data_IF_236065957150
#
_entry.id   IF_236065957150
#
_cell.length_a   1.000
_cell.length_b   1.000
_cell.length_c   1.000
_cell.angle_alpha   90.00
_cell.angle_beta   90.00
_cell.angle_gamma   90.00
#
_symmetry.space_group_name_H-M   'P 1'
#
loop_
_entity.id
_entity.type
_entity.pdbx_description
1 polymer ?
#
# COMPACT_ATOMS: atom_id res chain seq x y z
N UNK A 1 15.03 -0.66 -30.66
CA UNK A 1 13.55 -0.50 -29.53
C UNK A 1 13.80 -0.40 -28.34
N UNK A 2 14.13 0.21 -27.65
CA UNK A 2 14.33 0.62 -26.40
C UNK A 2 12.64 -0.03 -25.64
N UNK A 3 11.99 -0.77 -25.01
CA UNK A 3 11.09 -1.22 -24.62
C UNK A 3 10.60 -0.59 -23.28
N UNK A 4 9.82 0.53 -22.97
CA UNK A 4 9.35 1.26 -21.64
C UNK A 4 8.66 0.61 -21.03
N UNK A 5 9.04 -0.02 -20.00
CA UNK A 5 8.13 -0.76 -19.08
C UNK A 5 7.59 0.00 -17.96
N UNK A 6 6.22 0.31 -17.93
CA UNK A 6 5.23 1.28 -17.35
C UNK A 6 4.69 0.27 -16.08
N UNK A 7 4.66 0.94 -14.96
CA UNK A 7 4.29 0.55 -13.54
C UNK A 7 2.85 -0.30 -13.55
N UNK A 8 1.91 0.22 -14.51
CA UNK A 8 1.08 -0.58 -14.73
C UNK A 8 0.76 -2.09 -14.82
N UNK A 9 2.06 -2.06 -15.74
CA UNK A 9 2.06 -3.71 -16.42
C UNK A 9 2.10 -4.85 -15.32
N UNK A 10 3.30 -4.52 -14.31
CA UNK A 10 3.65 -5.26 -13.72
C UNK A 10 3.27 -4.88 -11.82
N UNK A 11 2.16 -4.14 -11.46
CA UNK A 11 1.47 -4.40 -10.68
C UNK A 11 0.47 -5.08 -9.89
N UNK A 12 0.23 -5.41 -8.99
CA UNK A 12 -0.80 -6.33 -8.73
C UNK A 12 -2.11 -5.72 -8.08
N UNK A 13 -2.91 -6.45 -8.88
CA UNK A 13 -4.57 -5.86 -8.38
C UNK A 13 -5.69 -7.46 -8.83
N UNK A 14 -6.41 -7.22 -8.43
CA UNK A 14 -7.50 -5.92 -7.75
C UNK A 14 -6.94 -5.81 -6.39
N UNK A 15 -6.66 -4.75 -5.88
CA UNK A 15 -6.13 -4.30 -4.20
C UNK A 15 -7.16 -4.31 -3.00
N UNK A 16 -7.12 -4.54 -1.96
CA UNK A 16 -8.20 -4.78 -0.87
C UNK A 16 -7.27 -3.46 -0.36
N UNK A 17 -8.64 -2.89 0.01
CA UNK A 17 -8.69 -1.56 0.47
C UNK A 17 -10.02 -0.93 1.55
N UNK A 18 -9.48 -0.41 2.16
CA UNK A 18 -11.05 0.24 3.22
C UNK A 18 -11.16 1.09 3.40
N UNK A 19 -11.68 1.99 4.48
CA UNK A 19 -12.27 3.55 4.60
C UNK A 19 -11.84 3.21 6.16
N UNK A 20 -11.59 4.96 6.29
CA UNK A 20 -10.84 5.36 7.82
C UNK A 20 -11.73 4.89 9.16
N UNK A 21 -13.17 4.86 8.72
CA UNK A 21 -14.05 4.05 9.81
C UNK A 21 -14.14 2.40 10.10
N UNK A 22 -13.14 2.33 9.03
CA UNK A 22 -13.15 0.94 9.14
C UNK A 22 -12.79 0.00 11.75
N UNK A 23 -12.80 -0.47 11.89
CA UNK A 23 -12.35 -0.88 13.34
C UNK A 23 -11.09 -1.80 12.79
N UNK A 24 -10.43 -1.51 14.21
CA UNK A 24 -8.81 -2.10 13.87
C UNK A 24 -8.90 -3.43 13.57
N UNK A 25 -9.71 -3.82 14.19
CA UNK A 25 -9.85 -5.45 14.19
C UNK A 25 -10.64 -5.85 12.98
N UNK A 26 -11.36 -5.42 12.52
CA UNK A 26 -11.56 -6.02 11.07
C UNK A 26 -10.54 -5.79 9.94
N UNK A 27 -9.86 -4.87 10.38
CA UNK A 27 -8.89 -5.01 9.30
C UNK A 27 -7.77 -5.33 9.19
N UNK A 28 -7.58 -5.62 10.73
CA UNK A 28 -6.56 -7.25 10.97
C UNK A 28 -7.38 -8.34 10.09
N UNK A 29 -8.18 -8.55 10.48
CA UNK A 29 -8.92 -9.78 9.86
C UNK A 29 -8.96 -9.52 8.39
N UNK A 30 -8.92 -8.71 7.87
CA UNK A 30 -8.67 -8.39 6.37
C UNK A 30 -7.06 -8.94 5.60
N UNK A 31 -6.57 -8.22 6.20
CA UNK A 31 -5.25 -8.36 6.43
C UNK A 31 -4.41 -10.09 6.84
N UNK A 32 -5.04 -10.48 7.82
CA UNK A 32 -4.77 -12.63 7.86
C UNK A 32 -5.41 -13.11 6.94
N UNK A 33 -6.71 -12.63 6.53
CA UNK A 33 -7.48 -13.64 5.82
C UNK A 33 -7.53 -13.88 4.27
N UNK A 34 -6.31 -12.04 3.71
CA UNK A 34 -6.57 -11.75 2.79
C UNK A 34 -4.39 -12.12 2.22
N UNK A 35 -3.65 -12.64 3.37
CA UNK A 35 -2.50 -12.88 3.46
C UNK A 35 -1.42 -11.44 2.92
N UNK A 36 -1.81 -10.11 3.35
CA UNK A 36 -1.59 -9.22 2.91
C UNK A 36 -0.75 -8.21 4.25
N UNK A 37 0.19 -7.81 4.02
CA UNK A 37 1.47 -7.18 4.95
C UNK A 37 1.02 -5.51 5.03
N UNK A 38 0.05 -5.09 4.10
CA UNK A 38 -0.43 -3.95 3.89
C UNK A 38 -1.85 -3.64 3.35
N UNK A 39 -2.31 -2.34 3.94
CA UNK A 39 -3.77 -2.05 3.56
C UNK A 39 -3.66 -0.99 3.40
N UNK A 40 -4.18 -0.57 2.10
CA UNK A 40 -4.64 1.09 1.80
C UNK A 40 -6.03 1.32 2.47
N UNK A 41 -5.53 2.55 2.64
CA UNK A 41 -7.25 3.20 3.39
C UNK A 41 -7.32 4.48 2.48
N UNK A 42 -8.56 4.71 1.94
CA UNK A 42 -8.98 5.44 1.23
C UNK A 42 -10.15 6.13 1.38
N UNK A 43 -10.47 7.20 0.96
CA UNK A 43 -11.66 8.18 0.61
C UNK A 43 -11.98 8.48 -0.48
N UNK A 44 -12.77 7.99 -0.97
CA UNK A 44 -13.37 8.63 -2.32
C UNK A 44 -12.53 8.02 -3.36
N UNK A 45 -11.57 6.51 -3.39
CA UNK A 45 -11.15 5.74 -3.93
C UNK A 45 -9.76 6.34 -3.99
N UNK A 46 -8.83 7.75 -3.15
CA UNK A 46 -7.68 7.70 -3.19
C UNK A 46 -7.24 7.58 -1.92
N UNK A 47 -6.08 7.38 -1.82
CA UNK A 47 -4.98 6.87 -0.70
C UNK A 47 -4.95 7.88 -0.04
N UNK A 48 -5.52 7.59 1.30
CA UNK A 48 -5.27 8.71 2.60
C UNK A 48 -4.52 8.19 3.78
N UNK A 49 -4.32 6.88 3.80
CA UNK A 49 -2.92 6.54 4.35
C UNK A 49 -3.25 5.06 3.97
N UNK A 50 -2.17 4.20 4.86
CA UNK A 50 -1.49 2.85 5.02
C UNK A 50 -1.58 2.01 6.46
N UNK A 51 -2.06 0.70 6.49
CA UNK A 51 -1.87 0.19 7.56
C UNK A 51 -0.88 -0.93 7.07
N UNK A 52 0.28 -1.03 7.95
CA UNK A 52 1.66 -2.17 7.49
C UNK A 52 1.40 -2.69 8.91
N UNK A 53 2.06 -3.95 8.38
CA UNK A 53 2.66 -5.02 10.22
C UNK A 53 3.21 -4.10 11.16
N UNK A 54 3.64 -3.41 10.74
CA UNK A 54 4.32 -2.36 11.97
C UNK A 54 3.64 -1.63 12.25
N UNK A 55 2.66 -1.07 11.59
CA UNK A 55 1.34 -0.03 12.35
C UNK A 55 0.98 -1.32 13.52
N UNK A 56 0.80 -2.04 13.21
CA UNK A 56 -0.02 -3.14 13.62
C UNK A 56 0.72 -3.58 14.95
N UNK A 57 1.98 -3.71 14.84
CA UNK A 57 2.92 -4.23 16.17
C UNK A 57 3.02 -2.98 16.85
N UNK A 58 3.07 -1.63 16.71
CA UNK A 58 3.36 -0.24 17.04
C UNK A 58 2.61 0.28 17.78
N UNK A 59 1.54 0.36 17.24
CA UNK A 59 0.10 1.39 17.15
C UNK A 59 -0.54 0.93 17.73
N UNK A 60 -1.28 -0.57 17.47
CA UNK A 60 -2.06 -1.36 18.06
C UNK A 60 -1.57 -2.47 19.83
N UNK A 61 -0.81 -3.35 18.86
CA UNK A 61 0.19 -4.67 19.82
C UNK A 61 1.13 -3.37 21.30
N UNK A 62 1.82 -2.53 20.71
CA UNK A 62 2.57 -2.23 21.79
C UNK A 62 2.05 -0.95 22.48
N UNK A 63 0.87 -0.32 22.66
CA UNK A 63 0.32 0.79 23.13
C UNK A 63 -1.30 0.28 23.34
N UNK A 64 -1.50 -1.43 23.68
CA UNK A 64 -2.96 -2.02 24.11
C UNK A 64 -3.91 -1.08 24.21
N UNK A 65 -4.27 -1.34 22.08
CA UNK A 65 -5.60 -0.33 21.79
C UNK A 65 -6.43 -0.79 22.15
N UNK A 66 -7.70 -1.06 22.34
CA UNK A 66 -8.93 -1.62 22.07
C UNK A 66 -9.33 -1.93 20.43
N UNK A 67 -9.20 -2.89 20.01
CA UNK A 67 -9.33 -2.90 18.29
C UNK A 67 -10.86 -2.57 17.86
N UNK A 68 -12.08 -3.07 19.06
CA UNK A 68 -13.21 -2.65 18.97
C UNK A 68 -13.56 -1.26 18.57
N UNK A 69 -13.16 -0.45 19.39
CA UNK A 69 -13.09 1.01 20.09
C UNK A 69 -12.40 1.99 18.81
N UNK A 70 -11.48 1.67 18.67
CA UNK A 70 -10.84 2.42 17.35
C UNK A 70 -10.18 1.91 15.96
N UNK A 71 -10.88 2.86 15.11
CA UNK A 71 -10.70 2.82 13.97
C UNK A 71 -9.52 3.39 13.11
N UNK A 72 -8.94 2.64 12.05
CA UNK A 72 -7.93 2.33 11.16
C UNK A 72 -7.76 4.00 10.87
N UNK A 73 -8.23 4.68 10.81
CA UNK A 73 -8.06 6.21 11.07
C UNK A 73 -6.60 6.89 11.83
N UNK A 74 -6.90 5.98 13.77
CA UNK A 74 -6.10 6.62 14.53
C UNK A 74 -4.78 5.77 14.31
N UNK A 75 -4.63 4.85 13.74
CA UNK A 75 -3.84 4.03 13.46
C UNK A 75 -2.51 3.75 12.02
N UNK A 76 -3.51 4.44 11.04
CA UNK A 76 -2.39 4.38 9.69
C UNK A 76 -1.15 5.24 9.98
N UNK A 77 -0.25 5.19 8.75
CA UNK A 77 0.42 5.83 8.22
C UNK A 77 0.27 7.19 7.66
N UNK A 78 -0.10 8.01 7.52
CA UNK A 78 -1.24 9.01 6.78
C UNK A 78 0.35 9.32 5.49
N UNK A 79 -0.19 9.93 4.67
CA UNK A 79 0.39 10.18 3.76
C UNK A 79 1.01 9.81 2.51
N UNK A 80 0.71 8.57 2.49
CA UNK A 80 0.99 7.09 1.30
C UNK A 80 2.24 7.89 0.12
N UNK A 81 3.16 7.18 0.62
CA UNK A 81 4.02 7.86 -1.12
C UNK A 81 2.91 6.83 -2.22
N UNK A 82 2.93 7.70 -3.25
CA UNK A 82 1.96 7.11 -4.26
C UNK A 82 2.71 7.41 -5.68
N UNK A 83 2.92 6.49 -6.73
CA UNK A 83 3.20 6.47 -7.73
C UNK A 83 2.14 6.26 -9.07
N UNK A 84 2.01 7.41 -10.27
CA UNK A 84 1.53 7.60 -10.73
C UNK A 84 1.32 6.14 -12.09
N UNK A 85 0.31 5.55 -12.90
CA UNK A 85 0.11 4.84 -13.08
C UNK A 85 1.50 4.17 -14.41
N UNK A 86 1.47 5.42 -15.24
CA UNK A 86 2.21 5.67 -16.43
C UNK A 86 3.82 5.75 -16.27
N UNK A 87 3.92 5.87 -14.90
CA UNK A 87 5.72 5.82 -14.61
C UNK A 87 6.54 4.66 -14.74
N UNK A 88 7.54 5.15 -15.37
CA UNK A 88 8.84 3.91 -15.64
C UNK A 88 8.99 3.17 -14.11
N UNK A 89 9.45 1.73 -14.29
CA UNK A 89 9.73 0.70 -13.45
C UNK A 89 11.10 1.37 -12.62
N UNK A 90 11.87 2.07 -13.52
CA UNK A 90 13.14 2.90 -13.16
C UNK A 90 12.82 3.94 -11.84
N UNK A 91 11.68 4.50 -12.28
CA UNK A 91 11.31 5.81 -11.32
C UNK A 91 10.50 4.95 -10.39
N UNK A 92 9.95 3.82 -9.78
CA UNK A 92 9.64 2.82 -9.29
C UNK A 92 10.69 2.47 -8.25
N UNK A 93 11.59 2.23 -8.72
CA UNK A 93 12.94 1.50 -8.52
C UNK A 93 13.77 2.82 -7.27
N UNK A 94 13.93 4.01 -8.09
CA UNK A 94 13.94 5.20 -7.47
C UNK A 94 14.06 5.95 -6.06
N UNK A 95 12.01 5.41 -6.48
CA UNK A 95 11.31 6.19 -5.37
C UNK A 95 11.54 5.27 -4.04
N UNK A 96 11.91 3.84 -3.84
CA UNK A 96 11.91 3.10 -3.37
C UNK A 96 13.03 3.04 -2.55
N UNK A 97 13.85 3.23 -3.16
CA UNK A 97 15.41 3.55 -2.80
C UNK A 97 15.52 4.95 -1.52
N UNK A 98 15.30 5.56 -2.12
CA UNK A 98 15.50 7.13 -1.83
C UNK A 98 14.70 6.95 -0.45
N UNK A 99 13.44 6.59 -0.56
CA UNK A 99 12.84 6.51 0.52
C UNK A 99 12.62 5.26 1.59
N UNK A 100 13.28 4.22 1.35
CA UNK A 100 13.54 2.83 2.03
C UNK A 100 12.30 2.66 1.78
N UNK A 101 11.24 2.15 1.05
CA UNK A 101 10.28 1.67 1.30
C UNK A 101 10.43 0.67 0.02
N UNK A 102 9.52 -0.40 0.58
CA UNK A 102 9.20 -1.75 -0.27
C UNK A 102 8.08 -1.85 -1.22
N UNK A 103 6.81 -1.13 -1.14
CA UNK A 103 5.87 -1.14 -1.65
C UNK A 103 5.63 0.48 -2.16
N UNK A 104 4.85 0.63 -3.21
CA UNK A 104 4.14 1.62 -3.62
C UNK A 104 2.81 1.45 -4.06
N UNK A 105 1.81 2.57 -3.56
CA UNK A 105 0.88 2.72 -4.50
C UNK A 105 0.51 3.30 -5.59
N UNK A 106 -0.68 2.87 -6.36
CA UNK A 106 -0.44 3.13 -7.54
C UNK A 106 -1.54 3.68 -8.26
N UNK A 107 -1.65 4.98 -8.39
CA UNK A 107 -2.47 5.82 -8.97
C UNK A 107 -3.03 5.94 -10.29
N UNK A 108 -4.07 6.09 -10.88
CA UNK A 108 -4.59 6.88 -12.04
C UNK A 108 -5.46 8.05 -11.75
N UNK A 109 -5.50 9.54 -12.25
CA UNK A 109 -5.92 10.18 -11.27
C UNK A 109 -6.32 10.73 -10.24
N UNK A 110 -5.07 10.25 -9.41
CA UNK A 110 -5.42 10.31 -7.99
C UNK A 110 -6.02 9.03 -7.08
N UNK A 111 -6.44 7.95 -8.22
CA UNK A 111 -7.55 6.93 -7.46
C UNK A 111 -6.06 5.83 -7.57
N UNK A 112 -6.81 4.95 -6.53
CA UNK A 112 -5.73 4.00 -6.30
C UNK A 112 -6.14 2.80 -7.50
N UNK A 113 -4.97 2.22 -8.03
CA UNK A 113 -5.38 1.21 -9.13
C UNK A 113 -4.68 0.07 -8.98
N UNK A 114 -3.65 -0.46 -7.97
CA UNK A 114 -2.67 -1.42 -7.64
C UNK A 114 -1.59 -0.42 -6.61
N UNK A 115 -0.67 -1.77 -6.68
CA UNK A 115 0.16 -1.81 -5.60
C UNK A 115 1.75 -2.41 -6.32
N UNK A 116 2.58 -1.98 -6.34
CA UNK A 116 3.99 -2.35 -7.16
C UNK A 116 4.92 -2.26 -5.95
N UNK A 117 5.44 -3.67 -5.56
CA UNK A 117 6.65 -4.11 -4.91
C UNK A 117 7.75 -4.18 -5.18
N UNK A 118 8.85 -4.23 -4.26
CA UNK A 118 10.23 -4.61 -4.78
C UNK A 118 10.48 -5.52 -4.96
N UNK A 119 9.52 -6.91 -4.60
CA UNK A 119 9.39 -8.42 -5.58
C UNK A 119 9.40 -8.26 -6.95
N UNK A 120 8.12 -7.44 -7.07
CA UNK A 120 7.75 -6.99 -8.71
C UNK A 120 8.99 -6.51 -9.46
N UNK A 121 9.59 -5.64 -8.98
CA UNK A 121 10.38 -4.59 -9.67
C UNK A 121 11.91 -5.89 -10.02
N UNK A 122 12.31 -6.70 -8.61
CA UNK A 122 13.20 -7.79 -9.28
C UNK A 122 12.84 -8.67 -10.26
N UNK A 123 11.69 -9.18 -10.69
CA UNK A 123 10.98 -10.12 -11.20
C UNK A 123 10.97 -9.49 -12.62
N UNK A 124 10.48 -8.00 -13.10
CA UNK A 124 10.97 -7.30 -13.66
C UNK A 124 12.67 -7.06 -14.52
N UNK A 125 13.17 -7.19 -13.47
CA UNK A 125 14.80 -6.67 -13.65
C UNK A 125 15.01 -8.55 -14.07
N UNK A 126 14.83 -9.64 -13.65
CA UNK A 126 14.83 -10.75 -13.92
C UNK A 126 14.55 -11.80 -15.75
N UNK A 127 13.48 -10.96 -15.74
CA UNK A 127 12.86 -11.43 -17.45
C UNK A 127 13.54 -11.11 -18.26
#
# INVERSE_FOLDING_TARGET
VVKIIKIEDWMSKPVKRVTKDLTVRKAIKIMDESNIGVLPVVENDKPIGIITERDILRRVVAKDIDLDKTNVEGIMTKNPVTINHDASILEATRLMSENNFRRLLVVKGGKLIGVVTAKDVIEVMSA
#
